data_IF_744451830520
#
_entry.id   IF_744451830520
#
_cell.length_a   1.000
_cell.length_b   1.000
_cell.length_c   1.000
_cell.angle_alpha   90.00
_cell.angle_beta   90.00
_cell.angle_gamma   90.00
#
_symmetry.space_group_name_H-M   'P 1'
#
loop_
_entity.id
_entity.type
_entity.pdbx_description
1 polymer ?
#
# COMPACT_ATOMS: atom_id res chain seq x y z
N UNK A 1 -10.01 -8.28 -9.50
CA UNK A 1 -9.63 -9.28 -8.83
C UNK A 1 -8.46 -9.78 -9.18
N UNK A 2 -7.09 -9.72 -7.93
CA UNK A 2 -5.89 -10.31 -8.28
C UNK A 2 -5.98 -10.97 -9.48
N UNK A 3 -5.03 -12.05 -10.36
CA UNK A 3 -5.04 -13.43 -10.76
C UNK A 3 -4.60 -14.22 -9.37
N UNK A 4 -4.82 -15.10 -9.36
CA UNK A 4 -4.76 -16.74 -8.57
C UNK A 4 -2.99 -16.46 -8.57
N UNK A 5 -2.60 -15.77 -7.30
CA UNK A 5 -1.02 -16.25 -6.90
C UNK A 5 -0.33 -14.87 -7.11
N UNK A 6 -0.69 -13.99 -7.65
CA UNK A 6 -0.61 -12.49 -7.98
C UNK A 6 -0.90 -11.11 -6.82
N UNK A 7 -0.03 -10.47 -5.99
CA UNK A 7 0.20 -9.52 -4.93
C UNK A 7 -0.22 -8.26 -5.38
N UNK A 8 -0.84 -7.37 -5.66
CA UNK A 8 -0.85 -6.35 -5.74
C UNK A 8 -0.63 -5.27 -4.52
N UNK A 9 0.80 -4.56 -5.17
CA UNK A 9 1.66 -3.64 -4.02
C UNK A 9 2.32 -2.04 -3.86
N UNK A 10 1.60 -2.08 -3.19
CA UNK A 10 1.85 -0.25 -2.53
C UNK A 10 3.58 -0.08 -1.79
N UNK A 11 3.57 0.73 -2.39
CA UNK A 11 4.97 1.23 -2.19
C UNK A 11 5.31 2.92 -1.96
N UNK A 12 5.98 3.20 -0.63
CA UNK A 12 5.77 4.60 -0.34
C UNK A 12 7.51 5.07 -0.87
N UNK A 13 7.47 6.25 -1.69
CA UNK A 13 8.76 6.59 -1.67
C UNK A 13 8.96 8.28 -2.45
N UNK A 14 10.14 8.64 -1.86
CA UNK A 14 10.42 10.13 -2.25
C UNK A 14 11.63 9.72 -3.50
N UNK A 15 12.37 8.61 -3.49
CA UNK A 15 12.96 8.66 -4.49
C UNK A 15 12.76 8.36 -5.84
N UNK A 16 11.84 7.26 -5.91
CA UNK A 16 11.43 6.06 -6.89
C UNK A 16 12.06 4.71 -7.15
N UNK A 17 13.39 4.67 -6.24
CA UNK A 17 14.47 3.93 -6.04
C UNK A 17 14.15 2.75 -4.64
N UNK A 18 13.95 3.71 -3.79
CA UNK A 18 13.90 3.02 -2.21
C UNK A 18 12.50 3.35 -1.11
N UNK A 19 12.50 2.58 -0.71
CA UNK A 19 11.19 2.93 0.21
C UNK A 19 11.94 3.32 1.38
N UNK A 20 11.52 4.60 1.50
CA UNK A 20 12.49 5.62 2.32
C UNK A 20 11.93 6.68 3.26
N UNK A 21 10.31 6.61 2.58
CA UNK A 21 9.84 7.46 3.70
C UNK A 21 8.43 6.90 4.24
N UNK A 22 8.22 7.69 5.16
CA UNK A 22 6.72 7.42 5.64
C UNK A 22 5.30 7.56 5.16
N UNK A 23 4.53 6.42 5.56
CA UNK A 23 2.81 6.43 4.60
C UNK A 23 2.52 7.94 4.27
N UNK A 24 2.48 8.67 5.41
CA UNK A 24 1.44 9.76 5.17
C UNK A 24 2.49 11.59 5.08
N UNK A 25 3.85 10.87 4.68
CA UNK A 25 4.84 11.70 4.17
C UNK A 25 5.50 11.64 3.04
N UNK A 26 5.33 10.55 2.68
CA UNK A 26 5.29 10.22 1.04
C UNK A 26 5.09 11.15 -0.37
N UNK A 27 5.64 11.41 -0.90
CA UNK A 27 5.29 12.41 -2.15
C UNK A 27 4.61 11.73 -2.92
N UNK A 28 4.79 10.04 -3.14
CA UNK A 28 4.52 9.29 -4.13
C UNK A 28 4.20 8.15 -3.49
N UNK A 29 3.01 7.23 -3.68
CA UNK A 29 3.28 5.67 -3.83
C UNK A 29 2.95 5.06 -5.00
N UNK A 30 4.25 3.99 -5.20
CA UNK A 30 3.76 3.23 -6.45
C UNK A 30 3.47 1.86 -6.50
N UNK A 31 2.84 1.57 -7.30
CA UNK A 31 2.36 0.71 -6.97
C UNK A 31 2.93 -0.74 -8.26
N UNK A 32 2.49 -1.85 -7.50
CA UNK A 32 3.48 -3.16 -8.44
C UNK A 32 2.80 -4.29 -8.52
N UNK A 33 2.59 -5.29 -9.46
CA UNK A 33 1.93 -6.73 -9.51
C UNK A 33 3.11 -7.42 -9.32
N UNK A 34 2.90 -8.38 -8.63
CA UNK A 34 4.21 -9.26 -7.71
C UNK A 34 3.85 -10.48 -8.28
N UNK A 35 4.19 -11.22 -9.06
CA UNK A 35 3.86 -13.13 -8.92
C UNK A 35 5.06 -13.58 -8.34
N UNK A 36 5.24 -14.66 -8.56
CA UNK A 36 6.16 -16.03 -7.83
C UNK A 36 7.81 -15.41 -8.35
N UNK A 37 7.45 -15.14 -9.71
CA UNK A 37 8.15 -15.35 -10.47
C UNK A 37 9.02 -13.89 -11.55
N UNK A 38 8.25 -12.81 -11.26
CA UNK A 38 8.19 -11.53 -12.05
C UNK A 38 7.27 -10.28 -11.28
N UNK A 39 7.45 -9.15 -11.53
CA UNK A 39 6.82 -8.05 -10.95
C UNK A 39 6.62 -7.10 -12.24
N UNK A 40 5.35 -6.61 -12.07
CA UNK A 40 5.18 -5.55 -13.40
C UNK A 40 4.96 -4.03 -12.46
N UNK A 41 5.36 -3.07 -13.13
CA UNK A 41 5.25 -1.65 -12.67
C UNK A 41 3.76 -1.83 -13.28
N UNK A 42 2.65 -0.94 -12.18
CA UNK A 42 1.22 -0.61 -12.15
C UNK A 42 0.80 0.56 -12.82
N UNK A 43 0.83 1.48 -11.45
CA UNK A 43 1.01 3.06 -11.43
C UNK A 43 1.78 3.39 -10.76
N UNK A 44 1.46 5.05 -10.45
CA UNK A 44 1.86 5.78 -9.56
C UNK A 44 1.39 7.05 -9.09
N UNK A 45 1.03 7.62 -7.89
CA UNK A 45 0.00 7.83 -7.48
C UNK A 45 1.36 9.39 -6.85
N UNK A 46 1.09 10.81 -7.16
CA UNK A 46 1.72 11.67 -6.25
C UNK A 46 0.78 12.32 -5.29
N UNK A 47 1.32 12.82 -4.46
CA UNK A 47 0.61 13.63 -3.22
C UNK A 47 1.40 15.24 -2.88
N UNK A 48 0.62 15.92 -3.34
CA UNK A 48 0.96 17.37 -3.19
C UNK A 48 1.77 17.78 -1.67
N UNK A 49 2.88 17.56 -1.19
CA UNK A 49 3.08 17.75 0.15
C UNK A 49 4.61 18.11 0.56
N UNK A 50 5.54 18.08 -0.54
CA UNK A 50 7.59 18.36 -0.19
C UNK A 50 7.01 19.81 0.49
N UNK A 51 8.22 20.55 0.80
CA UNK A 51 8.62 21.82 0.96
C UNK A 51 8.64 22.07 -0.44
N UNK A 52 7.54 22.68 -0.99
CA UNK A 52 8.08 23.51 -2.27
C UNK A 52 7.00 22.85 -3.42
N UNK A 53 5.94 22.78 -3.70
CA UNK A 53 5.30 21.82 -4.44
C UNK A 53 4.10 22.88 -5.56
N UNK A 54 4.89 23.79 -6.29
CA UNK A 54 4.09 24.87 -7.07
C UNK A 54 3.38 23.81 -7.80
N UNK A 55 2.07 24.53 -8.77
CA UNK A 55 1.45 24.31 -10.09
C UNK A 55 2.36 23.36 -11.10
N UNK A 56 2.19 22.27 -11.19
CA UNK A 56 2.78 21.74 -12.28
C UNK A 56 2.07 21.04 -12.77
N UNK A 57 1.03 21.29 -14.04
CA UNK A 57 0.51 20.15 -14.96
C UNK A 57 1.25 19.40 -15.89
N UNK A 58 1.52 18.14 -15.46
CA UNK A 58 1.56 16.96 -16.85
C UNK A 58 0.91 15.67 -16.64
N UNK A 59 -0.07 15.60 -16.79
CA UNK A 59 -0.17 13.66 -16.93
C UNK A 59 -0.73 12.84 -15.40
N UNK A 60 -1.89 12.68 -15.61
CA UNK A 60 -2.51 11.17 -14.49
C UNK A 60 -2.79 11.95 -13.34
N UNK A 61 -4.64 12.04 -13.56
CA UNK A 61 -5.24 11.71 -12.08
C UNK A 61 -4.96 13.21 -11.36
N UNK A 62 -5.43 14.10 -11.74
CA UNK A 62 -5.80 15.60 -10.60
C UNK A 62 -6.76 14.86 -9.55
N UNK A 63 -6.98 14.35 -8.05
CA UNK A 63 -7.82 14.10 -7.45
C UNK A 63 -8.27 15.55 -6.99
N UNK A 64 -9.36 16.15 -7.71
CA UNK A 64 -9.84 17.11 -7.00
C UNK A 64 -11.53 17.33 -8.07
N UNK A 65 -12.13 15.96 -6.98
CA UNK A 65 -13.26 16.88 -6.72
C UNK A 65 -14.32 16.98 -5.08
N UNK A 66 -13.97 17.58 -4.68
CA UNK A 66 -15.26 18.34 -3.75
C UNK A 66 -15.91 17.36 -3.28
N UNK A 67 -16.29 17.54 -1.59
CA UNK A 67 -17.10 19.10 -0.93
C UNK A 67 -16.97 18.68 0.75
N UNK A 68 -16.37 19.97 0.99
CA UNK A 68 -16.72 20.39 2.48
C UNK A 68 -16.89 19.99 3.64
N UNK A 69 -15.78 19.65 4.42
CA UNK A 69 -16.07 20.61 5.90
C UNK A 69 -16.48 20.47 7.22
N UNK A 70 -15.87 19.56 8.19
CA UNK A 70 -15.56 20.46 9.64
C UNK A 70 -14.22 19.34 9.84
N UNK A 71 -13.56 20.08 10.31
CA UNK A 71 -12.30 19.75 11.85
C UNK A 71 -11.48 20.95 11.05
N UNK A 72 -11.18 21.88 12.29
CA UNK A 72 -9.84 22.79 11.82
C UNK A 72 -8.50 21.52 12.10
N UNK A 73 -7.83 22.56 11.54
CA UNK A 73 -6.33 22.06 11.80
C UNK A 73 -5.57 21.20 10.86
N UNK A 74 -6.04 21.49 9.72
CA UNK A 74 -4.77 20.60 8.42
C UNK A 74 -5.54 20.19 7.50
N UNK A 75 -5.31 20.25 6.55
CA UNK A 75 -5.92 19.16 5.28
C UNK A 75 -6.22 17.77 5.56
N UNK A 76 -7.11 16.70 5.89
CA UNK A 76 -6.61 15.17 6.07
C UNK A 76 -6.04 14.42 4.81
N UNK A 77 -4.45 14.76 5.37
CA UNK A 77 -3.80 14.29 4.52
C UNK A 77 -3.71 12.51 4.14
N UNK A 78 -4.59 11.95 4.88
CA UNK A 78 -4.54 10.48 4.87
C UNK A 78 -5.56 9.90 4.33
N UNK A 79 -7.03 10.03 4.53
CA UNK A 79 -7.96 9.75 3.68
C UNK A 79 -7.50 9.72 2.07
N UNK A 80 -6.83 10.24 1.46
CA UNK A 80 -6.46 10.61 -0.02
C UNK A 80 -5.58 9.62 -0.57
N UNK A 81 -4.42 9.03 0.35
CA UNK A 81 -3.35 7.99 0.38
C UNK A 81 -4.09 6.83 0.50
N UNK A 82 -5.19 6.82 1.60
CA UNK A 82 -6.01 5.26 1.95
C UNK A 82 -6.95 5.33 0.71
N UNK A 83 -7.60 5.72 0.54
CA UNK A 83 -8.27 5.71 -1.10
C UNK A 83 -7.48 5.14 -2.37
N UNK A 84 -6.14 5.55 -2.81
CA UNK A 84 -4.97 5.36 -3.42
C UNK A 84 -4.67 3.54 -3.27
N UNK A 85 -4.48 3.24 -2.02
CA UNK A 85 -4.13 1.76 -1.50
C UNK A 85 -5.17 0.97 -2.09
N UNK A 86 -6.62 1.75 -2.11
CA UNK A 86 -7.51 0.64 -2.24
C UNK A 86 -7.67 -0.19 -3.16
N UNK A 87 -7.66 -2.03 -2.22
CA UNK A 87 -7.79 -2.94 -3.58
C UNK A 87 -5.98 -3.44 -3.72
N UNK A 88 -5.31 -2.77 -3.22
CA UNK A 88 -3.85 -3.29 -3.02
C UNK A 88 -3.62 -4.41 -1.39
N UNK A 89 -3.11 -5.36 -1.99
CA UNK A 89 -3.22 -6.28 -0.58
C UNK A 89 -1.83 -5.53 0.80
N UNK A 90 -1.06 -5.48 0.26
CA UNK A 90 0.71 -4.67 1.02
C UNK A 90 0.56 -3.58 0.81
N UNK A 91 1.01 -2.63 1.73
CA UNK A 91 1.82 -1.67 1.42
C UNK A 91 3.29 -1.75 1.94
N UNK A 92 4.44 -1.22 1.53
CA UNK A 92 5.88 -1.04 2.01
C UNK A 92 5.71 0.59 2.57
N UNK A 93 6.55 0.72 3.63
CA UNK A 93 6.75 1.51 4.62
C UNK A 93 7.73 2.13 5.40
N UNK A 94 8.14 3.60 5.74
CA UNK A 94 9.47 3.03 6.23
C UNK A 94 9.00 3.93 8.10
N UNK A 95 7.75 4.26 7.73
CA UNK A 95 7.19 4.99 8.93
C UNK A 95 5.62 4.86 8.70
N UNK A 96 4.83 4.26 9.84
CA UNK A 96 3.42 4.26 10.03
C UNK A 96 2.98 4.57 11.72
N UNK A 97 2.27 5.52 11.42
CA UNK A 97 1.15 6.14 12.59
C UNK A 97 0.33 5.00 12.78
N UNK A 98 -0.12 4.81 14.38
CA UNK A 98 -1.34 4.28 14.40
C UNK A 98 -2.70 4.22 14.09
N UNK A 99 -3.09 6.09 13.99
CA UNK A 99 -4.55 5.94 12.85
C UNK A 99 -4.21 5.23 11.36
N UNK A 100 -3.25 5.58 11.03
CA UNK A 100 -2.96 4.89 9.86
C UNK A 100 -3.03 3.75 9.30
N UNK A 101 -2.30 2.84 10.44
CA UNK A 101 -2.47 0.87 10.45
C UNK A 101 -4.11 1.01 11.05
N UNK A 102 -4.51 1.66 11.69
CA UNK A 102 -5.93 1.18 11.58
C UNK A 102 -7.09 1.54 10.26
N UNK A 103 -6.63 2.19 9.59
CA UNK A 103 -7.07 2.73 8.65
C UNK A 103 -7.15 1.62 7.14
N UNK A 104 -5.30 1.35 7.26
CA UNK A 104 -5.30 0.20 6.49
C UNK A 104 -5.70 -1.47 6.80
N UNK A 105 -6.28 -1.42 7.84
CA UNK A 105 -6.44 -2.75 8.36
C UNK A 105 -8.13 -2.81 8.03
N UNK A 106 -8.70 -1.57 7.82
CA UNK A 106 -10.06 -1.19 7.58
C UNK A 106 -10.20 -1.61 6.30
N UNK A 107 -9.24 -0.74 5.67
CA UNK A 107 -9.35 -1.22 3.63
C UNK A 107 -8.76 -2.21 3.33
N UNK A 108 -8.33 -3.28 4.48
CA UNK A 108 -7.69 -5.05 4.04
C UNK A 108 -6.67 -4.47 3.63
N UNK A 109 -5.88 -3.56 3.99
CA UNK A 109 -4.74 -3.53 2.98
C UNK A 109 -3.32 -4.17 4.28
N UNK A 110 -2.45 -4.90 4.33
CA UNK A 110 -1.55 -5.21 5.05
C UNK A 110 -0.50 -4.19 5.48
N UNK A 111 -0.08 -3.41 6.00
CA UNK A 111 1.01 -2.90 6.38
C UNK A 111 2.64 -3.69 6.66
N UNK A 112 3.22 -3.17 6.01
CA UNK A 112 4.54 -3.44 6.17
C UNK A 112 5.76 -2.14 6.74
N UNK A 113 6.01 -2.05 7.87
CA UNK A 113 7.13 -1.09 8.66
C UNK A 113 8.54 -1.62 8.22
N UNK A 114 9.59 -0.88 7.61
CA UNK A 114 11.14 -1.32 7.42
C UNK A 114 11.41 -0.25 8.26
N UNK A 115 12.30 -0.75 9.34
CA UNK A 115 13.51 0.18 9.85
C UNK A 115 14.53 0.71 9.19
N UNK A 116 14.80 0.40 8.37
CA UNK A 116 15.89 1.41 6.86
C UNK A 116 15.32 1.27 5.70
N UNK A 117 15.76 1.86 4.73
CA UNK A 117 15.27 2.59 3.55
C UNK A 117 15.67 1.22 3.15
N UNK A 118 15.19 0.72 2.01
CA UNK A 118 15.75 -0.26 1.28
C UNK A 118 15.34 0.07 -0.42
N UNK A 119 16.31 -1.04 -1.40
CA UNK A 119 15.68 -0.90 -2.86
C UNK A 119 14.26 -1.37 -3.05
N UNK A 120 13.69 -1.13 -3.93
CA UNK A 120 11.98 -1.39 -4.51
C UNK A 120 12.52 -2.65 -4.86
N UNK A 121 13.13 -3.10 -5.60
CA UNK A 121 13.67 -4.36 -6.38
C UNK A 121 14.16 -5.47 -5.05
N UNK A 122 14.88 -5.15 -3.88
CA UNK A 122 15.60 -5.87 -3.06
C UNK A 122 13.83 -6.46 -2.03
N UNK A 123 12.75 -5.33 -1.95
CA UNK A 123 11.60 -5.77 -1.43
C UNK A 123 10.95 -6.46 -2.20
N UNK A 124 10.90 -6.19 -3.31
CA UNK A 124 9.99 -7.15 -4.58
C UNK A 124 10.29 -8.62 -4.43
N UNK A 125 12.35 -8.87 -4.61
CA UNK A 125 13.24 -9.86 -4.47
C UNK A 125 12.46 -10.94 -2.94
N UNK A 126 12.83 -10.20 -1.79
CA UNK A 126 12.22 -10.31 -0.48
C UNK A 126 10.94 -11.09 -0.46
N UNK A 127 9.65 -10.12 -1.20
CA UNK A 127 8.14 -10.79 -1.55
C UNK A 127 8.43 -11.77 -1.81
N UNK A 128 9.16 -12.01 -3.81
CA UNK A 128 9.17 -13.00 -4.05
C UNK A 128 9.88 -14.37 -3.38
N UNK A 129 10.50 -14.30 -2.99
CA UNK A 129 11.12 -15.22 -2.13
C UNK A 129 10.25 -15.87 -0.88
N UNK A 130 9.28 -15.31 0.04
CA UNK A 130 8.17 -15.33 0.78
C UNK A 130 7.29 -16.27 -0.15
N UNK A 131 6.80 -16.06 -0.99
CA UNK A 131 5.78 -16.68 -2.20
C UNK A 131 6.03 -18.15 -2.57
N UNK A 132 7.65 -18.02 -2.65
CA UNK A 132 7.80 -19.00 -3.57
C UNK A 132 8.40 -20.16 -2.16
N UNK A 133 8.60 -19.72 -1.21
CA UNK A 133 8.91 -21.46 -0.15
C UNK A 133 7.55 -21.06 0.92
N UNK A 134 7.60 -20.57 2.29
CA UNK A 134 6.26 -20.75 2.87
C UNK A 134 5.29 -19.77 3.55
N UNK A 135 4.90 -19.37 2.18
CA UNK A 135 4.28 -17.76 2.41
C UNK A 135 3.34 -17.54 4.26
N UNK A 136 3.96 -16.48 4.82
CA UNK A 136 2.49 -16.32 5.79
C UNK A 136 1.46 -15.93 5.61
N UNK A 137 0.26 -16.27 6.52
CA UNK A 137 -0.87 -16.41 6.45
C UNK A 137 -1.23 -15.36 6.06
N UNK A 138 -0.73 -13.90 6.31
CA UNK A 138 -1.39 -13.00 5.63
C UNK A 138 -1.38 -12.46 4.15
N UNK A 139 0.02 -13.55 3.56
CA UNK A 139 0.68 -13.56 2.23
C UNK A 139 -0.43 -14.59 1.45
N UNK A 140 -0.76 -15.73 2.08
CA UNK A 140 -1.76 -16.98 1.33
C UNK A 140 -3.17 -16.44 1.36
N UNK A 141 -3.68 -15.58 2.36
CA UNK A 141 -4.83 -14.66 2.03
C UNK A 141 -4.60 -13.48 0.79
N UNK A 142 -3.80 -12.81 0.55
CA UNK A 142 -3.16 -12.10 -0.21
C UNK A 142 -3.23 -12.56 -1.77
N UNK A 143 -2.73 -13.96 -1.78
CA UNK A 143 -2.20 -14.52 -3.17
C UNK A 143 -3.77 -15.16 -3.66
N UNK A 144 -4.67 -14.82 -2.69
CA UNK A 144 -6.12 -15.89 -3.25
C UNK A 144 -6.21 -17.43 -2.59
N UNK A 145 -4.65 -17.75 -1.90
CA UNK A 145 -5.06 -19.50 -0.95
C UNK A 145 -5.85 -19.64 0.25
N UNK A 146 -6.01 -18.54 0.40
CA UNK A 146 -7.17 -18.35 1.91
C UNK A 146 -8.31 -19.49 1.06
N UNK A 147 -8.49 -20.55 1.43
CA UNK A 147 -9.88 -21.48 1.97
C UNK A 147 -10.02 -21.08 3.35
N UNK A 148 -10.58 -20.53 4.02
CA UNK A 148 -11.13 -20.91 5.45
C UNK A 148 -11.20 -22.53 5.59
N UNK A 149 -10.37 -22.85 6.73
CA UNK A 149 -10.71 -23.84 6.68
C UNK A 149 -12.30 -24.24 7.98
N UNK A 150 -12.60 -24.68 6.95
CA UNK A 150 -14.02 -24.88 7.01
C UNK A 150 -14.72 -25.48 8.80
N UNK A 151 -13.66 -26.32 9.13
CA UNK A 151 -13.20 -26.79 10.62
C UNK A 151 -13.01 -26.30 11.85
N UNK A 152 -12.59 -24.88 10.89
CA UNK A 152 -12.27 -23.38 12.27
C UNK A 152 -12.97 -22.33 12.10
N UNK A 153 -14.68 -22.46 11.74
CA UNK A 153 -15.27 -21.36 12.03
C UNK A 153 -15.72 -21.12 13.44
N UNK A 154 -14.78 -20.09 13.79
CA UNK A 154 -14.99 -19.31 15.12
C UNK A 154 -16.11 -18.55 15.05
N UNK A 155 -17.79 -19.20 15.52
CA UNK A 155 -18.61 -18.09 15.55
C UNK A 155 -19.20 -17.12 16.15
N UNK A 156 -18.55 -16.12 15.09
CA UNK A 156 -19.06 -14.70 16.06
C UNK A 156 -20.10 -14.60 15.64
N UNK A 157 -21.00 -14.92 16.81
CA UNK A 157 -22.26 -14.33 17.20
C UNK A 157 -22.75 -12.96 16.97
N UNK A 158 -23.62 -12.24 16.40
CA UNK A 158 -23.94 -10.93 15.60
C UNK A 158 -24.68 -11.09 17.02
#
# INVERSE_FOLDING_TARGET
MPEPGHVKIAVTTNSLTHVDVGFTQAQQIVFYDVSRDGYEFVDSMRFAGGPGGGKGKAGGGCWMKEMEADAGAGADRLTPRIEAVQGCQVVFTKGLSDLAAVRLRDAQVFPVKMETGREIDEVIDYLQRMMQGRPPLWLRKAMGHAQPNPAYQVGVAA
#
